data_IF_630038990403
#
_entry.id   IF_630038990403
#
_cell.length_a   1.000
_cell.length_b   1.000
_cell.length_c   1.000
_cell.angle_alpha   90.00
_cell.angle_beta   90.00
_cell.angle_gamma   90.00
#
_symmetry.space_group_name_H-M   'P 1'
#
loop_
_entity.id
_entity.type
_entity.pdbx_description
1 polymer ?
#
# COMPACT_ATOMS: atom_id res chain seq x y z
N UNK A 1 -10.12 33.10 -4.50
CA UNK A 1 -10.25 31.45 -4.41
C UNK A 1 -9.70 30.59 -5.42
N UNK A 2 -8.68 29.77 -4.82
CA UNK A 2 -8.16 28.87 -5.87
C UNK A 2 -8.95 27.69 -6.56
N UNK A 3 -9.43 27.64 -7.53
CA UNK A 3 -10.50 26.76 -7.97
C UNK A 3 -9.20 25.14 -8.35
N UNK A 4 -8.81 24.16 -7.45
CA UNK A 4 -8.27 23.26 -8.01
C UNK A 4 -9.06 22.72 -8.82
N UNK A 5 -9.13 22.76 -10.18
CA UNK A 5 -9.71 21.90 -10.83
C UNK A 5 -9.37 20.26 -11.19
N UNK A 6 -10.75 19.84 -11.73
CA UNK A 6 -11.02 18.14 -11.16
C UNK A 6 -9.43 17.49 -11.64
N UNK A 7 -8.85 17.71 -12.28
CA UNK A 7 -7.33 17.16 -12.85
C UNK A 7 -6.36 17.09 -11.83
N UNK A 8 -6.19 18.10 -11.40
CA UNK A 8 -5.38 18.79 -9.81
C UNK A 8 -6.38 17.72 -8.68
N UNK A 9 -7.62 17.55 -8.81
CA UNK A 9 -7.93 16.60 -7.65
C UNK A 9 -7.43 15.33 -7.76
N UNK A 10 -7.81 15.05 -9.21
CA UNK A 10 -7.40 13.26 -9.10
C UNK A 10 -5.71 12.98 -9.60
N UNK A 11 -5.30 13.78 -10.25
CA UNK A 11 -3.07 13.36 -9.67
C UNK A 11 -3.35 13.71 -8.33
N UNK A 12 -3.58 14.15 -7.34
CA UNK A 12 -3.68 14.52 -5.90
C UNK A 12 -3.72 13.28 -5.42
N UNK A 13 -5.27 12.76 -5.61
CA UNK A 13 -5.86 11.37 -5.15
C UNK A 13 -4.62 10.29 -5.88
N UNK A 14 -4.51 10.03 -6.85
CA UNK A 14 -3.39 9.05 -7.39
C UNK A 14 -2.33 9.16 -6.97
N UNK A 15 -1.65 10.42 -6.77
CA UNK A 15 -0.45 10.24 -6.37
C UNK A 15 -0.24 9.89 -4.33
N UNK A 16 -1.23 10.02 -4.04
CA UNK A 16 -1.63 9.66 -2.29
C UNK A 16 -1.86 8.64 -2.12
N UNK A 17 -2.07 7.92 -3.39
CA UNK A 17 -2.77 5.81 -3.26
C UNK A 17 -1.09 5.82 -3.61
N UNK A 18 -0.35 6.13 -4.90
CA UNK A 18 0.86 5.63 -5.05
C UNK A 18 2.10 5.80 -3.84
N UNK A 19 2.28 7.01 -2.90
CA UNK A 19 2.87 7.36 -2.54
C UNK A 19 2.96 6.46 -1.09
N UNK A 20 1.53 6.06 -1.00
CA UNK A 20 1.47 4.56 0.49
C UNK A 20 1.73 3.19 -0.58
N UNK A 21 1.70 3.04 -1.39
CA UNK A 21 1.93 1.56 -2.03
C UNK A 21 3.77 1.83 -1.96
N UNK A 22 4.04 2.72 -2.46
CA UNK A 22 5.68 3.17 -2.13
C UNK A 22 6.33 2.92 -0.76
N UNK A 23 5.49 3.77 0.54
CA UNK A 23 6.19 3.68 1.72
C UNK A 23 5.82 2.37 2.43
N UNK A 24 4.80 1.37 1.94
CA UNK A 24 4.65 -0.01 2.18
C UNK A 24 5.69 -0.67 2.07
N UNK A 25 5.95 -0.62 0.52
CA UNK A 25 7.24 -1.69 -0.25
C UNK A 25 8.28 -1.45 0.73
N UNK A 26 8.82 0.09 0.80
CA UNK A 26 9.86 0.68 1.32
C UNK A 26 10.53 0.02 3.26
N UNK A 27 9.20 0.16 3.46
CA UNK A 27 9.14 -0.34 5.44
C UNK A 27 9.33 -2.02 5.00
N UNK A 28 8.86 -2.68 4.33
CA UNK A 28 8.60 -4.20 4.32
C UNK A 28 10.94 -4.79 3.47
N UNK A 29 10.96 -3.88 2.69
CA UNK A 29 11.99 -3.98 2.10
C UNK A 29 13.62 -3.80 3.27
N UNK A 30 12.91 -2.35 3.78
CA UNK A 30 13.91 -2.46 5.14
C UNK A 30 13.87 -2.83 6.20
N UNK A 31 12.88 -4.05 6.76
CA UNK A 31 12.68 -4.40 7.67
C UNK A 31 13.00 -6.26 7.47
N UNK A 32 12.59 -6.98 5.68
CA UNK A 32 12.96 -8.27 5.08
C UNK A 32 14.27 -7.97 4.84
N UNK A 33 14.84 -6.96 4.29
CA UNK A 33 15.46 -7.20 2.86
C UNK A 33 15.33 -7.74 1.59
N UNK A 34 14.66 -8.92 1.29
CA UNK A 34 13.76 -9.36 0.31
C UNK A 34 12.29 -9.32 0.87
N UNK A 35 11.97 -8.86 -0.08
CA UNK A 35 10.29 -8.96 -0.61
C UNK A 35 9.64 -9.67 -1.78
N UNK A 36 9.01 -10.96 -2.01
CA UNK A 36 8.69 -11.26 -3.06
C UNK A 36 7.94 -10.22 -4.28
N UNK A 37 8.12 -10.39 -5.59
CA UNK A 37 7.81 -9.63 -6.54
C UNK A 37 6.27 -9.85 -6.75
N UNK A 38 5.68 -11.23 -6.47
CA UNK A 38 4.20 -10.93 -6.72
C UNK A 38 3.45 -10.83 -5.46
N UNK A 39 4.68 -9.96 -4.05
CA UNK A 39 3.80 -9.18 -3.02
C UNK A 39 3.74 -7.31 -3.67
N UNK A 40 4.73 -7.50 -4.40
CA UNK A 40 4.67 -6.28 -4.89
C UNK A 40 3.96 -5.48 -6.04
N UNK A 41 3.78 -6.37 -6.36
CA UNK A 41 2.38 -6.15 -7.95
C UNK A 41 0.94 -6.45 -7.26
N UNK A 42 1.08 -7.05 -6.27
CA UNK A 42 -0.43 -7.37 -5.47
C UNK A 42 -0.62 -5.84 -4.46
N UNK A 43 0.77 -5.43 -3.95
CA UNK A 43 0.38 -3.77 -3.28
C UNK A 43 -0.03 -2.74 -4.72
N UNK A 44 0.42 -2.69 -5.90
CA UNK A 44 0.91 -1.88 -6.69
C UNK A 44 -1.15 -1.76 -7.00
N UNK A 45 -1.35 -2.67 -7.05
CA UNK A 45 -2.43 -3.32 -7.68
C UNK A 45 -4.11 -2.63 -6.85
N UNK A 46 -3.52 -2.32 -5.42
CA UNK A 46 -4.45 -1.67 -4.47
C UNK A 46 -4.79 -0.18 -4.63
N UNK A 47 -5.99 0.02 -5.18
CA UNK A 47 -6.21 1.76 -5.59
C UNK A 47 -6.91 2.01 -4.43
N UNK A 48 -7.07 1.47 -3.27
CA UNK A 48 -7.99 2.30 -2.04
C UNK A 48 -7.01 2.38 -0.74
N UNK A 49 -6.97 4.01 -0.68
CA UNK A 49 -6.84 3.80 0.52
C UNK A 49 -6.93 3.38 2.00
N UNK A 50 -7.95 3.62 1.95
CA UNK A 50 -8.25 2.99 3.39
C UNK A 50 -7.86 0.99 3.80
N UNK A 51 -7.56 0.39 2.73
CA UNK A 51 -7.07 -0.76 2.53
C UNK A 51 -5.17 -0.21 2.96
N UNK A 52 -4.65 0.51 1.91
CA UNK A 52 -3.24 0.96 2.35
C UNK A 52 -2.80 1.23 3.64
N UNK A 53 -4.11 2.03 4.17
CA UNK A 53 -3.89 2.55 5.42
C UNK A 53 -3.46 1.61 6.49
N UNK A 54 -4.64 0.23 6.29
CA UNK A 54 -4.42 -0.56 6.90
C UNK A 54 -3.09 -1.92 6.95
N UNK A 55 -2.73 -1.94 5.61
CA UNK A 55 -1.64 -2.80 5.11
C UNK A 55 -0.24 -1.96 5.78
N UNK A 56 -0.36 -0.70 5.89
CA UNK A 56 0.62 0.09 6.40
C UNK A 56 1.05 -0.07 7.98
N UNK A 57 -0.20 -0.10 8.63
CA UNK A 57 -0.10 -0.11 10.49
C UNK A 57 0.80 -1.65 10.10
N UNK A 58 0.20 -2.73 9.23
CA UNK A 58 0.60 -3.81 9.36
C UNK A 58 2.24 -4.22 9.21
N UNK A 59 2.48 -3.69 8.07
CA UNK A 59 3.94 -3.64 7.50
C UNK A 59 4.84 -3.32 8.70
N UNK A 60 4.66 -2.21 9.72
CA UNK A 60 5.66 -1.63 10.88
C UNK A 60 5.80 -2.49 11.86
N UNK A 61 3.96 -3.47 12.16
CA UNK A 61 4.43 -3.99 13.53
C UNK A 61 4.15 -6.06 13.50
N UNK A 62 4.45 -6.38 12.00
CA UNK A 62 3.88 -7.85 11.62
C UNK A 62 6.20 -8.15 11.74
N UNK A 63 5.91 -9.78 12.38
CA UNK A 63 7.00 -10.43 12.53
C UNK A 63 7.57 -11.13 11.23
N UNK A 64 7.29 -10.87 10.40
CA UNK A 64 7.59 -11.43 8.78
C UNK A 64 6.82 -11.21 7.52
N UNK A 65 7.25 -11.60 6.60
CA UNK A 65 7.13 -11.55 5.31
C UNK A 65 5.95 -12.66 5.28
N UNK A 66 5.73 -13.77 5.59
CA UNK A 66 4.68 -14.55 5.28
C UNK A 66 3.91 -14.13 5.70
N UNK A 67 3.39 -13.88 7.04
CA UNK A 67 2.57 -12.94 7.98
C UNK A 67 1.80 -12.19 7.16
N UNK A 68 2.64 -11.12 6.20
CA UNK A 68 2.24 -9.93 5.92
C UNK A 68 1.47 -10.40 4.40
N UNK A 69 1.98 -11.13 3.96
CA UNK A 69 1.66 -12.41 3.08
C UNK A 69 -0.32 -12.36 2.93
N UNK A 70 -0.14 -13.45 3.99
CA UNK A 70 -2.08 -13.74 4.62
C UNK A 70 -2.23 -12.53 4.85
N UNK A 71 -2.11 -11.37 5.83
CA UNK A 71 -2.72 -10.42 5.92
C UNK A 71 -3.32 -9.84 4.74
N UNK A 72 -2.65 -9.72 3.31
CA UNK A 72 -2.58 -8.66 2.19
C UNK A 72 -3.94 -9.89 1.51
N UNK A 73 -3.58 -11.15 1.89
CA UNK A 73 -4.94 -12.11 1.35
C UNK A 73 -5.98 -12.07 1.75
N UNK A 74 -6.37 -11.79 3.59
CA UNK A 74 -7.33 -11.41 3.85
C UNK A 74 -7.84 -10.11 3.75
N UNK A 75 -7.29 -8.93 3.70
CA UNK A 75 -7.82 -7.91 3.50
C UNK A 75 -8.30 -7.72 2.17
N UNK A 76 -7.74 -8.76 1.14
CA UNK A 76 -8.90 -8.25 -0.35
C UNK A 76 -9.46 -9.43 -0.28
N UNK A 77 -9.95 -10.25 0.38
CA UNK A 77 -10.78 -11.14 0.45
C UNK A 77 -12.06 -11.00 1.16
N UNK A 78 -11.93 -10.03 2.07
CA UNK A 78 -12.51 -9.34 3.03
C UNK A 78 -13.68 -8.61 2.06
N UNK A 79 -13.36 -8.05 1.21
CA UNK A 79 -14.13 -6.86 0.13
C UNK A 79 -15.25 -7.56 -0.46
#
# INVERSE_FOLDING_TARGET
>A
MRYITSIERLAKEEGIVQNAQEDIIEILQTRFENIPNSMVETLNGIHEISVLKKLFKRAITINSVAEFQEFIEQTLSER
#
